data_IF_902553860461
#
_entry.id   IF_902553860461
#
_cell.length_a   1.000
_cell.length_b   1.000
_cell.length_c   1.000
_cell.angle_alpha   90.00
_cell.angle_beta   90.00
_cell.angle_gamma   90.00
#
_symmetry.space_group_name_H-M   'P 1'
#
loop_
_entity.id
_entity.type
_entity.pdbx_description
1 polymer ?
#
# COMPACT_ATOMS: atom_id res chain seq x y z
N UNK A 1 6.73 -8.29 -19.28
CA UNK A 1 5.81 -7.78 -20.22
C UNK A 1 4.60 -9.15 -19.89
N UNK A 2 3.97 -8.92 -18.97
CA UNK A 2 3.16 -10.04 -18.70
C UNK A 2 1.79 -9.48 -18.13
N UNK A 3 1.51 -7.79 -17.98
CA UNK A 3 0.29 -7.78 -17.72
C UNK A 3 -0.45 -7.17 -18.90
N UNK A 4 -0.47 -7.36 -19.86
CA UNK A 4 -1.33 -7.37 -20.93
C UNK A 4 -1.68 -8.72 -21.02
N UNK A 5 -1.74 -9.80 -21.37
CA UNK A 5 -2.61 -11.07 -21.27
C UNK A 5 -3.88 -10.92 -20.68
N UNK A 6 -3.99 -10.08 -19.38
CA UNK A 6 -5.08 -10.78 -18.27
C UNK A 6 -6.17 -9.83 -18.55
N UNK A 7 -5.77 -8.90 -19.43
CA UNK A 7 -7.22 -7.81 -19.81
C UNK A 7 -7.82 -8.57 -20.97
N UNK A 8 -7.63 -9.77 -21.54
CA UNK A 8 -8.15 -10.18 -22.71
C UNK A 8 -9.13 -11.11 -22.29
N UNK A 9 -9.58 -11.74 -21.17
CA UNK A 9 -10.24 -12.90 -20.84
C UNK A 9 -11.41 -11.86 -19.87
N UNK A 10 -11.64 -11.08 -19.35
CA UNK A 10 -13.18 -10.37 -18.94
C UNK A 10 -13.19 -9.83 -20.05
N UNK A 11 -14.80 -9.98 -20.37
CA UNK A 11 -15.54 -9.23 -21.67
C UNK A 11 -16.27 -7.39 -21.01
N UNK A 12 -15.76 -6.78 -22.27
CA UNK A 12 -15.65 -5.04 -21.88
C UNK A 12 -16.84 -5.32 -21.13
N UNK A 13 -17.66 -5.40 -21.58
CA UNK A 13 -19.25 -5.20 -20.67
C UNK A 13 -19.43 -5.45 -19.49
N UNK A 14 -19.20 -6.41 -18.82
CA UNK A 14 -18.56 -7.19 -17.49
C UNK A 14 -17.69 -6.26 -16.74
N UNK A 15 -16.48 -5.78 -17.15
CA UNK A 15 -15.94 -4.60 -16.79
C UNK A 15 -16.22 -3.63 -16.48
N UNK A 16 -17.10 -2.77 -17.80
CA UNK A 16 -17.62 -1.32 -17.49
C UNK A 16 -19.00 -1.34 -16.57
N UNK A 17 -19.58 -2.72 -16.74
CA UNK A 17 -20.57 -2.78 -15.31
C UNK A 17 -20.03 -2.56 -13.94
N UNK A 18 -18.55 -3.41 -13.65
CA UNK A 18 -18.05 -3.35 -12.07
C UNK A 18 -17.87 -1.73 -11.99
N UNK A 19 -17.49 -1.14 -12.94
CA UNK A 19 -16.52 0.12 -13.00
C UNK A 19 -18.11 1.28 -12.48
N UNK A 20 -19.41 0.54 -12.87
CA UNK A 20 -20.57 1.14 -12.69
C UNK A 20 -20.76 0.95 -11.29
N UNK A 21 -21.07 0.18 -11.14
CA UNK A 21 -21.15 -0.56 -9.55
C UNK A 21 -20.54 -0.04 -8.37
N UNK A 22 -19.04 -0.10 -8.77
CA UNK A 22 -18.04 1.26 -7.96
C UNK A 22 -18.33 2.42 -7.41
N UNK A 23 -18.60 3.34 -8.54
CA UNK A 23 -18.73 4.68 -9.25
C UNK A 23 -19.42 5.02 -8.14
N UNK A 24 -21.10 4.02 -8.86
CA UNK A 24 -21.86 4.58 -7.50
C UNK A 24 -22.01 4.24 -6.29
N UNK A 25 -21.07 2.92 -5.85
CA UNK A 25 -20.93 2.83 -4.11
C UNK A 25 -20.01 4.00 -3.53
N UNK A 26 -19.16 4.68 -4.50
CA UNK A 26 -18.44 5.71 -3.82
C UNK A 26 -19.51 6.49 -3.74
N UNK A 27 -20.16 7.33 -4.19
CA UNK A 27 -21.35 8.11 -4.13
C UNK A 27 -22.12 8.40 -2.75
N UNK A 28 -22.30 7.18 -2.30
CA UNK A 28 -23.67 6.85 -1.64
C UNK A 28 -23.11 6.13 -0.71
N UNK A 29 -21.68 5.65 0.07
CA UNK A 29 -21.85 5.71 1.40
C UNK A 29 -20.43 6.40 2.38
N UNK A 30 -21.00 6.91 3.59
CA UNK A 30 -19.98 7.65 4.27
C UNK A 30 -18.67 7.17 4.60
N UNK A 31 -18.00 8.57 4.48
CA UNK A 31 -16.65 8.37 4.91
C UNK A 31 -16.41 7.69 6.07
N UNK A 32 -15.55 7.49 6.26
CA UNK A 32 -14.69 6.93 7.68
C UNK A 32 -13.06 6.71 7.60
N UNK A 33 -12.25 6.61 8.96
CA UNK A 33 -11.10 6.37 8.78
C UNK A 33 -11.08 4.92 8.01
N UNK A 34 -9.72 4.75 7.27
CA UNK A 34 -9.58 3.63 6.80
C UNK A 34 -8.76 2.47 8.01
N UNK A 35 -9.38 1.25 7.92
CA UNK A 35 -9.17 0.17 8.68
C UNK A 35 -8.05 -0.49 8.35
N UNK A 36 -6.52 -0.79 8.21
CA UNK A 36 -5.74 -1.63 8.23
C UNK A 36 -6.06 -2.65 8.97
N UNK A 37 -5.50 -4.11 8.29
CA UNK A 37 -5.61 -5.33 9.09
C UNK A 37 -4.03 -5.58 8.90
N UNK A 38 -3.33 -6.87 9.37
CA UNK A 38 -2.50 -7.39 9.09
C UNK A 38 -2.68 -9.48 9.40
N UNK A 39 -1.67 -9.74 9.01
CA UNK A 39 -0.80 -10.80 9.52
C UNK A 39 0.58 -11.50 9.18
N UNK A 40 1.05 -12.09 10.23
CA UNK A 40 1.90 -12.12 10.71
C UNK A 40 2.79 -13.39 10.28
N UNK A 41 1.41 -14.58 9.94
CA UNK A 41 1.63 -16.15 10.04
C UNK A 41 2.70 -16.46 9.64
N UNK A 42 3.10 -16.42 8.45
CA UNK A 42 4.78 -16.24 7.37
C UNK A 42 5.81 -16.37 8.92
N UNK A 43 5.85 -15.14 9.54
CA UNK A 43 6.72 -15.36 10.39
C UNK A 43 6.96 -16.61 11.42
N UNK A 44 5.71 -17.55 11.68
CA UNK A 44 5.69 -18.49 12.39
C UNK A 44 6.46 -18.92 12.02
N UNK A 45 7.48 -19.44 10.33
CA UNK A 45 8.35 -20.23 10.13
C UNK A 45 9.99 -19.44 10.28
N UNK A 46 10.29 -18.64 11.11
CA UNK A 46 11.32 -18.34 11.54
C UNK A 46 11.40 -19.10 13.32
N UNK A 47 13.00 -19.34 13.47
CA UNK A 47 13.79 -20.00 14.04
C UNK A 47 13.03 -19.43 15.64
N UNK A 48 12.66 -20.57 16.73
CA UNK A 48 12.60 -20.11 17.90
C UNK A 48 13.61 -19.37 19.00
N UNK A 49 14.54 -18.71 18.18
CA UNK A 49 15.09 -18.11 19.44
C UNK A 49 15.09 -16.60 19.70
N UNK A 50 16.06 -15.49 21.02
CA UNK A 50 15.66 -15.15 21.38
C UNK A 50 15.69 -13.97 19.98
N UNK A 51 16.56 -13.92 19.27
CA UNK A 51 17.04 -12.59 18.29
C UNK A 51 16.12 -12.67 17.45
N UNK A 52 15.51 -13.56 17.04
CA UNK A 52 13.73 -13.99 15.94
C UNK A 52 12.88 -13.35 16.65
N UNK A 53 12.53 -13.62 18.26
CA UNK A 53 11.90 -13.06 18.82
C UNK A 53 11.79 -11.73 18.87
N UNK A 54 13.05 -11.24 18.90
CA UNK A 54 13.25 -9.45 18.82
C UNK A 54 12.83 -9.20 17.57
N UNK A 55 13.07 -10.24 16.58
CA UNK A 55 12.94 -9.50 15.26
C UNK A 55 11.26 -9.48 14.41
N UNK A 56 10.88 -10.44 15.33
CA UNK A 56 9.25 -10.14 14.87
C UNK A 56 8.55 -9.10 15.68
N UNK A 57 8.96 -9.34 17.03
CA UNK A 57 8.01 -8.20 17.88
C UNK A 57 8.32 -6.51 17.63
N UNK A 58 9.68 -6.53 16.86
CA UNK A 58 10.22 -5.10 16.07
C UNK A 58 9.47 -5.02 14.86
N UNK A 59 9.35 -5.58 14.11
CA UNK A 59 8.93 -5.25 12.64
C UNK A 59 7.10 -5.96 13.28
N UNK A 60 6.40 -6.19 13.51
CA UNK A 60 4.79 -6.00 14.31
C UNK A 60 4.75 -4.67 14.70
N UNK A 61 5.74 -4.42 15.52
CA UNK A 61 5.47 -3.12 16.30
C UNK A 61 5.60 -2.12 15.17
N UNK A 62 6.71 -2.35 14.16
CA UNK A 62 6.39 -0.90 13.06
C UNK A 62 5.26 -1.11 12.49
N UNK A 63 4.76 -2.21 12.15
CA UNK A 63 3.34 -2.19 11.34
C UNK A 63 1.99 -2.06 11.99
N UNK A 64 1.66 -2.16 13.08
CA UNK A 64 1.25 -1.51 13.77
C UNK A 64 1.08 -0.02 14.15
N UNK A 65 2.62 0.82 14.40
CA UNK A 65 2.95 2.16 14.41
C UNK A 65 1.98 2.11 12.85
N UNK A 66 2.34 2.04 12.36
CA UNK A 66 2.48 2.47 10.39
C UNK A 66 0.81 2.38 10.54
N UNK A 67 0.46 1.30 10.10
CA UNK A 67 -1.24 1.00 10.13
C UNK A 67 -1.88 2.40 11.51
N UNK A 68 -2.11 2.69 12.27
CA UNK A 68 -2.44 3.38 13.31
C UNK A 68 -2.29 4.75 12.80
N UNK A 69 -1.39 5.21 12.02
CA UNK A 69 -0.80 6.34 11.83
C UNK A 69 -1.62 6.85 10.49
N UNK A 70 -1.64 5.57 9.30
CA UNK A 70 -2.20 5.98 8.24
C UNK A 70 -4.08 5.47 8.50
N UNK A 71 -4.54 4.92 9.91
CA UNK A 71 -5.98 5.12 10.03
C UNK A 71 -6.36 6.33 10.68
N UNK A 72 -5.53 6.69 11.07
CA UNK A 72 -5.72 8.01 11.98
C UNK A 72 -5.94 9.31 10.80
N UNK A 73 -5.18 9.23 9.84
CA UNK A 73 -5.04 10.46 9.13
C UNK A 73 -5.34 10.26 7.55
N UNK A 74 -6.11 8.97 7.44
CA UNK A 74 -6.68 9.08 5.61
C UNK A 74 -8.16 8.38 6.26
N UNK A 75 -8.66 9.46 5.35
CA UNK A 75 -10.36 8.75 5.46
C UNK A 75 -10.52 8.51 4.25
N UNK A 76 -11.74 7.55 4.11
CA UNK A 76 -12.02 6.44 2.80
C UNK A 76 -13.41 6.34 2.64
N UNK A 77 -13.63 6.35 1.52
CA UNK A 77 -15.23 5.62 1.64
C UNK A 77 -15.27 3.94 1.82
N UNK A 78 -15.57 3.42 2.36
CA UNK A 78 -15.31 1.81 2.68
C UNK A 78 -15.86 1.11 1.40
N UNK A 79 -15.32 0.24 1.24
CA UNK A 79 -15.44 -0.97 -0.15
C UNK A 79 -16.69 -1.16 0.07
N UNK A 80 -17.27 -2.13 -0.94
CA UNK A 80 -18.31 -2.97 -0.87
C UNK A 80 -18.22 -4.01 -0.28
N UNK A 81 -19.43 -4.33 0.12
CA UNK A 81 -19.31 -5.59 0.69
C UNK A 81 -18.95 -7.10 -0.39
N UNK A 82 -17.58 -7.62 0.16
CA UNK A 82 -17.32 -8.85 -0.76
C UNK A 82 -15.74 -8.31 -1.25
N UNK A 83 -15.26 -7.17 -1.36
CA UNK A 83 -14.32 -6.41 -1.45
C UNK A 83 -13.14 -7.26 -0.82
N UNK A 84 -13.34 -7.38 0.39
CA UNK A 84 -12.13 -7.89 0.90
C UNK A 84 -12.17 -9.40 0.92
N UNK A 85 -12.25 -10.31 0.26
CA UNK A 85 -12.90 -11.45 0.00
C UNK A 85 -11.20 -11.62 -1.23
N UNK A 86 -10.54 -13.03 -1.08
CA UNK A 86 -9.29 -13.19 -1.91
C UNK A 86 -9.75 -14.13 -3.01
N UNK A 87 -10.08 -13.53 -4.09
CA UNK A 87 -10.78 -14.41 -5.51
C UNK A 87 -9.96 -14.69 -6.30
N UNK A 88 -8.71 -14.16 -6.31
CA UNK A 88 -7.79 -14.48 -7.47
C UNK A 88 -7.33 -16.05 -7.18
N UNK A 89 -6.91 -16.77 -8.66
CA UNK A 89 -6.47 -17.96 -8.64
C UNK A 89 -5.44 -18.26 -8.20
N UNK A 90 -4.02 -17.47 -7.79
CA UNK A 90 -2.93 -17.64 -7.11
C UNK A 90 -3.35 -17.73 -5.73
N UNK A 91 -2.71 -18.26 -5.25
CA UNK A 91 -2.94 -18.81 -3.28
C UNK A 91 -1.85 -17.88 -2.17
N UNK A 92 -1.03 -17.33 -3.23
CA UNK A 92 -0.13 -16.42 -2.14
C UNK A 92 0.11 -14.77 -2.38
N UNK A 93 0.44 -13.96 -1.53
CA UNK A 93 0.58 -12.69 -1.84
C UNK A 93 2.43 -12.44 -1.21
N UNK A 94 2.82 -12.32 -2.16
CA UNK A 94 4.83 -12.51 -1.96
C UNK A 94 5.10 -14.07 -1.54
N UNK A 95 5.55 -14.24 0.03
CA UNK A 95 5.62 -15.73 0.18
C UNK A 95 4.73 -15.66 1.44
N UNK A 96 3.56 -15.04 1.32
CA UNK A 96 2.48 -15.57 2.37
C UNK A 96 1.70 -16.55 1.35
N UNK A 97 1.70 -17.60 1.76
CA UNK A 97 0.41 -18.03 1.49
C UNK A 97 -1.44 -17.95 2.20
N UNK A 98 -2.20 -17.51 1.51
CA UNK A 98 -3.57 -16.65 1.40
C UNK A 98 -4.59 -17.86 2.35
N UNK A 99 -4.95 -17.41 3.62
CA UNK A 99 -5.41 -18.35 4.45
C UNK A 99 -6.60 -18.52 3.68
N UNK A 100 -7.39 -19.61 4.02
CA UNK A 100 -8.95 -20.45 3.35
C UNK A 100 -10.11 -19.27 3.93
N UNK A 101 -10.00 -18.61 5.04
CA UNK A 101 -10.24 -17.51 5.74
C UNK A 101 -10.96 -16.18 4.90
N UNK A 102 -9.76 -15.85 4.18
CA UNK A 102 -9.80 -14.80 3.34
C UNK A 102 -10.12 -15.28 2.58
N UNK A 103 -10.71 -16.07 1.53
CA UNK A 103 -11.17 -16.49 0.11
C UNK A 103 -12.86 -16.63 0.15
N UNK A 104 -13.19 -17.10 1.82
CA UNK A 104 -14.53 -17.23 2.12
C UNK A 104 -15.30 -16.33 2.42
N UNK A 105 -14.66 -15.73 3.50
CA UNK A 105 -15.06 -14.36 4.27
C UNK A 105 -14.41 -12.92 4.13
N UNK A 106 -15.48 -12.09 4.14
CA UNK A 106 -14.83 -10.82 3.80
C UNK A 106 -14.54 -10.10 5.38
N UNK A 107 -13.28 -9.71 4.86
CA UNK A 107 -12.47 -9.10 6.20
C UNK A 107 -13.12 -7.69 6.31
N UNK A 108 -13.37 -7.46 7.65
CA UNK A 108 -13.40 -6.05 8.52
C UNK A 108 -12.38 -5.12 8.13
N UNK A 109 -11.84 -4.94 6.39
CA UNK A 109 -10.50 -4.21 6.74
C UNK A 109 -10.93 -3.21 5.39
N UNK A 110 -10.50 -2.87 5.03
CA UNK A 110 -10.02 -1.80 3.70
C UNK A 110 -8.81 -2.34 3.04
N UNK A 111 -7.83 -2.78 3.87
CA UNK A 111 -6.79 -3.04 3.37
C UNK A 111 -5.64 -4.05 4.18
N UNK A 112 -5.63 -4.97 3.86
CA UNK A 112 -5.15 -6.52 4.65
C UNK A 112 -3.71 -6.57 4.02
N UNK A 113 -2.93 -6.42 5.20
CA UNK A 113 -1.59 -6.82 4.37
C UNK A 113 -0.50 -8.15 5.07
N UNK A 114 -0.06 -8.57 4.00
CA UNK A 114 0.19 -10.34 4.62
C UNK A 114 2.32 -9.81 4.86
N UNK A 115 2.43 -10.04 6.19
CA UNK A 115 3.83 -9.49 6.35
C UNK A 115 4.64 -11.11 6.24
N UNK A 116 5.89 -10.72 5.29
CA UNK A 116 6.66 -11.14 5.10
C UNK A 116 7.80 -11.59 5.18
N UNK A 117 9.28 -11.65 5.15
CA UNK A 117 10.60 -11.68 5.23
C UNK A 117 11.41 -12.64 4.12
N UNK A 118 12.82 -12.13 3.52
CA UNK A 118 13.33 -12.88 2.68
C UNK A 118 14.86 -12.52 3.32
N UNK A 119 15.77 -13.51 3.49
CA UNK A 119 17.21 -13.58 3.86
C UNK A 119 17.94 -12.69 2.47
N UNK A 120 18.49 -11.57 1.81
CA UNK A 120 18.69 -11.15 1.21
C UNK A 120 19.76 -9.79 1.46
N UNK A 121 20.86 -10.56 2.02
CA UNK A 121 21.77 -9.84 2.56
C UNK A 121 22.77 -8.88 1.45
N UNK A 122 22.62 -9.05 0.19
CA UNK A 122 23.13 -8.35 -1.00
C UNK A 122 22.34 -7.13 -1.33
N UNK A 123 21.29 -7.45 -0.69
CA UNK A 123 20.36 -6.07 -1.27
C UNK A 123 20.61 -4.89 -0.67
N UNK A 124 20.15 -3.67 -0.64
CA UNK A 124 20.73 -2.81 0.32
C UNK A 124 19.06 -2.07 1.04
N UNK A 125 17.69 -2.28 0.87
CA UNK A 125 16.90 -2.43 1.19
C UNK A 125 16.19 -3.22 2.56
N UNK A 126 15.83 -2.48 3.29
CA UNK A 126 15.25 -2.98 4.79
C UNK A 126 14.21 -3.45 4.75
N UNK A 127 13.11 -2.97 3.68
CA UNK A 127 11.79 -3.95 3.36
C UNK A 127 11.54 -3.11 1.88
N UNK A 128 10.23 -3.88 1.66
CA UNK A 128 9.65 -3.57 -0.26
C UNK A 128 7.69 -3.70 0.62
N UNK A 129 7.15 -3.41 -0.52
CA UNK A 129 5.95 -3.10 -0.10
C UNK A 129 5.23 -3.28 -1.76
N UNK A 130 4.15 -4.10 -2.30
CA UNK A 130 3.49 -4.36 -3.16
C UNK A 130 1.93 -4.72 -3.06
N UNK A 131 1.05 -3.87 -3.69
CA UNK A 131 -0.13 -5.20 -3.69
C UNK A 131 -0.27 -6.40 -4.45
N UNK A 132 -0.89 -7.28 -3.64
CA UNK A 132 -1.50 -8.46 -4.39
C UNK A 132 -2.56 -8.25 -4.95
N UNK A 133 -3.73 -7.41 -4.55
CA UNK A 133 -4.94 -7.09 -5.08
C UNK A 133 -5.66 -5.95 -5.19
N UNK A 134 -6.07 -5.83 -6.25
CA UNK A 134 -6.20 -4.37 -7.23
C UNK A 134 -7.86 -4.08 -7.41
N UNK A 135 -8.63 -3.70 -6.77
CA UNK A 135 -9.81 -3.42 -7.12
C UNK A 135 -10.05 -1.89 -8.25
N UNK A 136 -10.28 -1.96 -9.70
CA UNK A 136 -10.57 -0.92 -10.22
C UNK A 136 -11.40 0.06 -9.82
N UNK A 137 -10.82 1.12 -9.91
CA UNK A 137 -11.76 2.66 -8.96
C UNK A 137 -11.82 2.37 -7.47
N UNK A 138 -11.71 1.42 -6.92
CA UNK A 138 -11.60 1.52 -5.32
C UNK A 138 -10.21 1.37 -4.59
N UNK A 139 -9.65 0.87 -5.45
CA UNK A 139 -7.91 0.39 -5.19
C UNK A 139 -7.36 -0.85 -4.42
N UNK A 140 -6.63 -0.77 -4.16
CA UNK A 140 -5.58 -1.73 -3.22
C UNK A 140 -6.42 -2.24 -2.20
N UNK A 141 -6.82 -3.34 -1.87
CA UNK A 141 -7.20 -4.65 -0.76
C UNK A 141 -6.36 -5.51 0.03
N UNK A 142 -5.60 -5.85 -1.09
CA UNK A 142 -4.91 -6.99 -0.22
C UNK A 142 -3.35 -6.69 -0.41
N UNK A 143 -2.43 -7.00 -0.02
CA UNK A 143 -0.96 -6.18 -0.12
C UNK A 143 -0.03 -7.55 0.61
N UNK A 144 1.07 -6.88 0.64
CA UNK A 144 2.36 -7.94 1.41
C UNK A 144 2.97 -6.18 1.82
N UNK A 145 4.05 -6.72 3.18
CA UNK A 145 5.20 -5.85 3.37
C UNK A 145 6.59 -6.78 3.41
N UNK A 146 7.19 -6.93 3.04
CA UNK A 146 8.33 -8.10 2.70
C UNK A 146 9.93 -7.93 3.99
N UNK A 147 10.32 -7.58 4.69
CA UNK A 147 11.49 -7.16 5.58
C UNK A 147 12.48 -8.21 4.99
N UNK A 148 13.43 -7.46 5.22
CA UNK A 148 14.67 -7.86 4.67
C UNK A 148 15.74 -8.84 6.26
N UNK A 149 15.57 -9.72 6.38
CA UNK A 149 15.95 -10.42 7.44
C UNK A 149 17.18 -10.37 7.20
N UNK A 150 18.02 -10.47 6.27
CA UNK A 150 19.53 -10.27 5.83
C UNK A 150 19.88 -8.85 6.65
N UNK A 151 19.42 -7.83 6.23
CA UNK A 151 20.11 -6.35 6.89
C UNK A 151 19.71 -6.39 8.19
N UNK A 152 17.98 -6.43 8.41
CA UNK A 152 17.48 -6.17 10.20
C UNK A 152 18.38 -7.26 10.66
N UNK A 153 18.94 -8.34 10.56
CA UNK A 153 19.59 -8.85 11.74
C UNK A 153 20.62 -8.24 12.31
N UNK A 154 21.28 -6.95 11.76
CA UNK A 154 22.49 -6.31 11.96
C UNK A 154 21.67 -5.34 13.14
N UNK A 155 20.39 -4.95 12.93
CA UNK A 155 19.86 -3.73 13.32
C UNK A 155 19.74 -4.26 15.33
N UNK A 156 20.41 -3.08 15.70
CA UNK A 156 19.86 -3.07 17.36
C UNK A 156 18.34 -2.58 17.53
N UNK A 157 17.46 -3.33 17.72
CA UNK A 157 15.62 -2.87 17.60
C UNK A 157 16.05 -2.37 19.09
N UNK A 158 16.66 -2.03 20.32
CA UNK A 158 16.73 -1.56 21.08
C UNK A 158 17.13 0.04 20.86
N UNK A 159 17.77 0.36 20.13
CA UNK A 159 18.59 2.03 19.62
C UNK A 159 16.86 2.83 18.93
N UNK A 160 16.43 3.69 19.26
CA UNK A 160 15.86 4.16 19.17
C UNK A 160 15.67 5.19 17.52
N UNK A 161 16.82 5.32 16.99
CA UNK A 161 17.12 5.63 15.31
C UNK A 161 16.67 4.78 14.52
N UNK A 162 17.60 3.74 15.02
CA UNK A 162 17.15 2.36 14.06
C UNK A 162 15.76 1.98 14.09
N UNK A 163 15.44 1.83 15.59
CA UNK A 163 13.50 1.46 15.48
C UNK A 163 13.22 2.82 14.87
N UNK A 164 13.41 3.91 14.96
CA UNK A 164 12.18 4.78 14.04
C UNK A 164 12.59 4.59 12.77
N UNK A 165 13.89 4.69 12.05
CA UNK A 165 14.50 4.51 10.77
C UNK A 165 13.25 3.33 9.75
N UNK A 166 13.09 2.03 11.16
CA UNK A 166 12.30 0.81 10.37
C UNK A 166 10.88 0.88 10.43
N UNK A 167 10.51 2.26 11.23
CA UNK A 167 8.77 2.75 11.17
C UNK A 167 8.77 3.29 9.99
N UNK A 168 9.87 4.18 9.88
CA UNK A 168 10.03 5.55 8.67
C UNK A 168 9.65 4.18 6.88
N UNK A 169 10.43 3.50 7.31
CA UNK A 169 10.36 2.66 6.41
C UNK A 169 9.35 1.91 5.85
N UNK A 170 8.60 1.44 6.89
CA UNK A 170 7.06 0.83 6.51
C UNK A 170 5.93 2.09 6.28
N UNK A 171 6.08 3.02 7.19
CA UNK A 171 5.17 4.11 6.35
C UNK A 171 4.92 4.61 5.05
N UNK A 172 6.48 4.55 4.45
CA UNK A 172 7.23 4.83 3.22
C UNK A 172 6.45 3.37 2.37
N UNK A 173 6.69 2.17 2.59
CA UNK A 173 6.47 0.81 2.17
C UNK A 173 4.90 0.97 2.02
N UNK A 174 3.90 1.12 2.92
CA UNK A 174 2.39 1.60 2.68
C UNK A 174 1.97 2.89 2.25
N UNK A 175 2.76 3.97 2.29
CA UNK A 175 2.21 4.80 0.95
C UNK A 175 2.80 4.40 -0.56
N UNK A 176 3.49 3.88 -0.71
CA UNK A 176 3.26 2.83 -2.24
C UNK A 176 2.28 1.96 -2.40
N UNK A 177 1.66 1.76 -1.23
CA UNK A 177 -0.15 0.89 -1.64
C UNK A 177 -0.42 2.04 -1.93
N UNK A 178 -0.52 2.98 -1.47
CA UNK A 178 -1.37 3.97 -1.00
C UNK A 178 -2.02 4.39 -2.22
N UNK A 179 -1.40 4.07 -3.38
CA UNK A 179 -1.30 4.81 -4.96
C UNK A 179 -0.14 6.06 -4.66
N UNK A 180 0.65 5.96 -4.02
CA UNK A 180 1.68 7.05 -4.37
C UNK A 180 2.77 6.38 -4.79
N UNK A 181 2.65 6.23 -5.96
CA UNK A 181 4.17 5.78 -6.79
C UNK A 181 4.07 6.30 -8.10
N UNK A 182 4.77 6.11 -9.15
CA UNK A 182 5.07 7.04 -10.38
C UNK A 182 4.28 5.94 -11.54
N UNK A 183 3.76 4.93 -10.69
CA UNK A 183 3.06 4.20 -11.64
C UNK A 183 1.46 4.35 -11.67
N UNK A 184 0.92 4.68 -10.61
CA UNK A 184 0.09 4.77 -10.30
C UNK A 184 -0.60 6.45 -9.97
N UNK A 185 0.18 7.17 -9.86
CA UNK A 185 0.16 8.81 -10.30
C UNK A 185 -1.32 8.77 -10.98
N UNK A 186 -0.91 8.82 -12.76
CA UNK A 186 -1.60 8.88 -13.54
C UNK A 186 -3.14 7.70 -13.05
N UNK A 187 -3.48 7.23 -12.32
CA UNK A 187 -4.23 6.89 -12.12
C UNK A 187 -5.53 7.38 -11.10
N UNK A 188 -4.49 8.79 -10.28
CA UNK A 188 -5.33 9.53 -9.42
C UNK A 188 -6.77 10.03 -9.93
N UNK A 189 -7.98 10.20 -9.17
CA UNK A 189 -9.07 10.95 -9.52
C UNK A 189 -9.11 12.42 -8.53
N UNK A 190 -9.48 13.16 -9.22
CA UNK A 190 -10.60 14.42 -8.65
C UNK A 190 -11.40 14.36 -7.43
N UNK A 191 -11.96 14.89 -6.93
CA UNK A 191 -13.20 15.19 -6.02
C UNK A 191 -14.54 14.40 -7.48
N UNK A 192 -14.81 14.57 -8.24
CA UNK A 192 -15.96 14.38 -8.51
C UNK A 192 -15.28 12.85 -9.64
N UNK A 193 -14.50 12.09 -9.46
CA UNK A 193 -14.23 10.78 -9.17
C UNK A 193 -13.79 11.05 -10.81
N UNK A 194 -12.81 11.80 -11.33
CA UNK A 194 -13.19 11.76 -13.14
C UNK A 194 -10.78 12.03 -12.53
N UNK A 195 -10.51 10.85 -13.50
CA UNK A 195 -8.79 11.33 -13.73
C UNK A 195 -8.21 12.27 -13.35
N UNK A 196 -7.33 12.85 -12.88
CA UNK A 196 -6.56 13.71 -12.99
C UNK A 196 -5.63 13.65 -14.83
N UNK A 197 -5.96 15.07 -15.31
CA UNK A 197 -5.45 15.11 -16.74
C UNK A 197 -3.63 15.86 -16.51
N UNK A 198 -3.17 14.72 -16.46
CA UNK A 198 -1.46 14.88 -16.64
C UNK A 198 -0.93 15.30 -14.93
N UNK A 199 -1.05 14.48 -14.07
CA UNK A 199 -1.43 14.84 -12.83
C UNK A 199 0.39 14.86 -12.59
N UNK A 200 1.15 14.99 -13.38
CA UNK A 200 2.83 15.48 -13.26
C UNK A 200 3.06 16.30 -14.36
N UNK A 201 4.45 16.72 -14.30
CA UNK A 201 4.87 17.63 -15.23
C UNK A 201 6.57 17.73 -15.10
N UNK A 202 6.94 18.02 -15.94
CA UNK A 202 8.65 18.09 -15.62
C UNK A 202 9.28 19.38 -16.16
N UNK A 203 10.15 19.70 -15.10
CA UNK A 203 10.97 21.09 -15.41
C UNK A 203 12.60 20.60 -15.15
N UNK A 204 13.28 21.48 -15.86
CA UNK A 204 14.72 21.60 -15.49
C UNK A 204 15.09 22.77 -14.23
N UNK A 205 15.39 21.84 -12.91
CA UNK A 205 15.79 22.34 -11.90
C UNK A 205 17.40 22.26 -11.37
N UNK A 206 17.87 23.09 -11.40
CA UNK A 206 19.64 22.98 -11.08
C UNK A 206 19.95 22.19 -12.21
N UNK A 207 20.21 22.25 -13.62
CA UNK A 207 20.14 21.70 -14.34
C UNK A 207 19.89 19.86 -14.72
N UNK A 208 19.14 19.65 -13.56
CA UNK A 208 18.37 18.29 -13.74
C UNK A 208 16.72 18.34 -13.78
N UNK A 209 16.22 17.01 -15.32
CA UNK A 209 15.08 17.02 -15.21
C UNK A 209 14.42 16.59 -13.54
N UNK A 210 13.54 17.31 -13.47
CA UNK A 210 12.92 17.08 -12.04
C UNK A 210 11.51 17.18 -12.53
N UNK A 211 10.81 15.80 -12.25
CA UNK A 211 9.29 15.31 -12.40
C UNK A 211 8.44 15.90 -10.34
N UNK A 212 7.46 17.10 -11.22
CA UNK A 212 6.93 17.76 -10.28
C UNK A 212 5.36 17.23 -10.09
N UNK A 213 4.61 16.76 -8.83
CA UNK A 213 3.42 16.85 -8.43
C UNK A 213 2.60 18.19 -9.03
N UNK A 214 1.54 18.09 -9.64
CA UNK A 214 1.03 19.35 -10.25
C UNK A 214 -0.75 19.37 -9.91
N UNK A 215 -0.94 18.24 -9.14
CA UNK A 215 -2.83 18.18 -8.51
C UNK A 215 -2.74 19.56 -7.48
N UNK A 216 -4.13 19.87 -7.68
CA UNK A 216 -4.52 21.50 -7.28
C UNK A 216 -4.00 21.09 -5.61
N UNK A 217 -4.49 19.84 -5.06
CA UNK A 217 -4.40 19.96 -3.77
C UNK A 217 -2.84 19.66 -2.78
N UNK A 218 -2.09 19.01 -4.18
CA UNK A 218 -0.36 19.05 -3.54
C UNK A 218 0.01 20.37 -4.13
N UNK A 219 -0.37 21.45 -4.65
CA UNK A 219 -0.19 22.74 -4.59
C UNK A 219 -0.36 23.36 -3.80
N UNK A 220 -2.04 23.65 -3.31
CA UNK A 220 -2.00 23.97 -2.44
C UNK A 220 -1.80 23.82 -1.03
N UNK A 221 -1.22 22.14 -0.11
CA UNK A 221 -0.42 22.14 0.65
C UNK A 221 0.76 22.82 0.68
N UNK A 222 1.60 22.78 -1.03
CA UNK A 222 2.72 23.49 -0.62
C UNK A 222 2.71 24.29 -0.98
N UNK A 223 1.98 25.63 -1.15
CA UNK A 223 2.06 26.77 -0.75
C UNK A 223 1.50 27.43 0.76
N UNK A 224 0.98 26.65 1.38
CA UNK A 224 0.62 26.64 2.58
C UNK A 224 1.89 26.30 3.53
N UNK A 225 2.75 25.12 3.31
CA UNK A 225 4.07 25.20 3.47
C UNK A 225 5.32 26.06 3.22
N UNK A 226 5.03 26.41 2.22
CA UNK A 226 6.58 26.94 1.64
C UNK A 226 5.89 28.38 1.38
N UNK A 227 5.11 29.17 1.55
CA UNK A 227 4.18 30.29 1.60
C UNK A 227 5.64 31.36 1.06
N UNK A 228 6.66 31.36 1.22
CA UNK A 228 7.58 32.23 0.49
C UNK A 228 8.28 31.91 -1.16
N UNK A 229 7.71 30.77 -1.50
CA UNK A 229 7.90 30.09 -2.87
C UNK A 229 6.87 30.69 -3.75
N UNK A 230 5.67 31.04 -3.44
CA UNK A 230 4.30 31.04 -4.67
C UNK A 230 4.12 32.26 -5.07
N UNK A 231 5.47 33.14 -4.86
CA UNK A 231 4.87 34.58 -5.58
C UNK A 231 5.21 34.43 -7.00
#
# INVERSE_FOLDING_TARGET
MVNQLYYLILDKEIVDFIVDENERHLQNAKPRNIKITYDMAYFNTLPNTPEMQIFRRSCEKAIKIASNFFSNLITIIPKPKGSMKWDLRHNNCGEAIIPTADKTTDKDSDLHLYITFTNEPQETYIAYAGWCRFLRVIGPTHGQVNFNLGILNSYNFANSFQFQDLVGTVIHEITHFLGFSIYDIPRWVDSNMKSHFNPTTQYLMRGMKTTFLKTPHVLEFAKKYYPWYAS
#
